data_IF_326137031052
#
_entry.id   IF_326137031052
#
_cell.length_a   1.000
_cell.length_b   1.000
_cell.length_c   1.000
_cell.angle_alpha   90.00
_cell.angle_beta   90.00
_cell.angle_gamma   90.00
#
_symmetry.space_group_name_H-M   'P 1'
#
loop_
_entity.id
_entity.type
_entity.pdbx_description
1 polymer ?
#
# COMPACT_ATOMS: atom_id res chain seq x y z
N UNK A 1 11.59 14.07 10.75
CA UNK A 1 12.34 12.63 9.99
C UNK A 1 10.68 12.37 9.22
N UNK A 2 10.82 11.84 8.19
CA UNK A 2 9.66 11.07 7.10
C UNK A 2 9.82 9.59 7.13
N UNK A 3 8.95 9.55 7.45
CA UNK A 3 8.04 7.99 7.18
C UNK A 3 7.17 7.53 6.08
N UNK A 4 7.35 6.32 5.78
CA UNK A 4 6.36 6.21 4.59
C UNK A 4 5.84 4.63 5.18
N UNK A 5 4.01 4.69 5.11
CA UNK A 5 3.01 3.73 4.83
C UNK A 5 2.89 3.14 4.23
N UNK A 6 3.21 1.80 4.33
CA UNK A 6 2.34 0.81 2.99
C UNK A 6 0.84 0.37 3.70
N UNK A 7 -0.21 0.65 3.24
CA UNK A 7 -1.36 0.33 3.60
C UNK A 7 -1.89 -0.26 2.43
N UNK A 8 -2.60 -1.70 2.84
CA UNK A 8 -3.43 -2.04 1.95
C UNK A 8 -5.13 -1.89 2.30
N UNK A 9 -5.56 -1.71 1.50
CA UNK A 9 -7.02 -1.54 1.90
C UNK A 9 -8.22 -2.67 0.90
N UNK A 10 -9.29 -2.66 1.26
CA UNK A 10 -10.13 -3.54 1.32
C UNK A 10 -11.27 -3.11 0.29
N UNK A 11 -11.48 -3.66 -0.87
CA UNK A 11 -12.35 -3.20 -2.28
C UNK A 11 -13.58 -2.76 -1.47
N UNK A 12 -14.15 -3.41 -0.21
CA UNK A 12 -15.19 -3.00 0.06
C UNK A 12 -14.70 -2.04 1.67
N UNK A 13 -14.97 -0.72 1.25
CA UNK A 13 -14.88 0.75 2.36
C UNK A 13 -15.00 0.11 3.99
N UNK A 14 -15.74 -0.82 3.98
CA UNK A 14 -16.62 -0.81 5.56
C UNK A 14 -15.95 -1.67 6.29
N UNK A 15 -14.88 -2.63 5.40
CA UNK A 15 -13.55 -3.55 6.21
C UNK A 15 -12.60 -3.29 6.45
N UNK A 16 -12.22 -1.77 6.11
CA UNK A 16 -11.31 -0.78 6.46
C UNK A 16 -10.21 -1.03 5.69
N UNK A 17 -8.91 -1.11 6.59
CA UNK A 17 -7.62 -1.17 5.72
C UNK A 17 -6.52 -1.64 6.91
N UNK A 18 -5.93 -2.15 6.48
CA UNK A 18 -4.37 -2.91 7.27
C UNK A 18 -2.67 -2.20 7.04
N UNK A 19 -2.62 -1.75 8.20
CA UNK A 19 -1.29 -0.66 8.03
C UNK A 19 -0.39 -2.17 8.20
N UNK A 20 0.72 -2.61 7.06
CA UNK A 20 1.40 -3.65 7.20
C UNK A 20 2.48 -3.14 7.90
N UNK A 21 3.41 -1.77 7.55
CA UNK A 21 4.87 -1.76 8.27
C UNK A 21 5.28 -0.16 7.52
N UNK A 22 5.84 0.56 8.80
CA UNK A 22 6.61 1.95 8.69
C UNK A 22 7.86 1.37 7.79
N UNK A 23 8.19 2.27 6.66
CA UNK A 23 9.87 2.68 6.57
C UNK A 23 10.18 4.09 6.37
N UNK A 24 11.61 3.77 6.45
CA UNK A 24 11.93 5.23 6.34
C UNK A 24 12.48 5.40 4.83
N UNK A 25 12.43 4.84 4.16
CA UNK A 25 12.38 4.68 2.87
C UNK A 25 11.17 4.68 1.59
N UNK A 26 11.23 5.24 0.87
CA UNK A 26 10.00 5.44 0.10
C UNK A 26 10.09 3.70 -0.99
N UNK A 27 11.58 3.47 -1.27
CA UNK A 27 11.62 2.49 -2.39
C UNK A 27 11.02 0.98 -1.40
N UNK A 28 11.67 1.02 0.00
CA UNK A 28 11.66 -0.04 0.70
C UNK A 28 10.02 -0.01 0.49
N UNK A 29 9.68 0.88 0.91
CA UNK A 29 7.38 0.58 1.23
C UNK A 29 7.06 -0.16 0.07
N UNK A 30 7.55 0.43 -1.34
CA UNK A 30 7.49 0.04 -2.70
C UNK A 30 7.56 -0.81 -3.42
N UNK A 31 8.84 -1.60 -2.45
CA UNK A 31 9.39 -3.07 -2.69
C UNK A 31 8.63 -4.17 -2.05
N UNK A 32 8.19 -3.43 -0.81
CA UNK A 32 7.54 -4.52 -0.14
C UNK A 32 5.94 -4.84 -0.39
N UNK A 33 5.42 -3.62 -0.93
CA UNK A 33 4.38 -4.09 -2.42
C UNK A 33 4.41 -4.97 -3.26
N UNK A 34 5.31 -4.50 -4.36
CA UNK A 34 5.53 -5.20 -5.32
C UNK A 34 5.77 -6.90 -4.99
N UNK A 35 6.42 -6.59 -3.86
CA UNK A 35 6.93 -8.69 -3.28
C UNK A 35 6.07 -9.23 -2.73
N UNK A 36 4.86 -8.38 -2.78
CA UNK A 36 3.08 -9.23 -2.09
C UNK A 36 2.44 -9.35 -3.51
N UNK A 37 2.99 -8.99 -4.59
CA UNK A 37 2.32 -9.35 -6.19
C UNK A 37 1.36 -7.79 -6.54
N UNK A 38 1.35 -6.77 -5.46
CA UNK A 38 0.60 -5.53 -6.26
C UNK A 38 1.12 -4.59 -7.15
N UNK A 39 0.69 -4.38 -8.20
CA UNK A 39 1.40 -3.30 -8.96
C UNK A 39 0.68 -1.82 -8.97
N UNK A 40 1.64 -1.50 -9.77
CA UNK A 40 1.44 0.36 -10.01
C UNK A 40 0.13 0.60 -10.83
N UNK A 41 -1.24 1.22 -10.22
CA UNK A 41 -2.16 1.57 -10.86
C UNK A 41 -2.36 2.91 -11.50
N UNK A 42 -1.77 3.55 -10.07
CA UNK A 42 -1.41 5.18 -10.83
C UNK A 42 -0.42 5.66 -9.74
N UNK A 43 0.31 6.14 -10.81
CA UNK A 43 1.77 6.64 -9.67
C UNK A 43 1.57 8.11 -9.28
N UNK A 44 0.63 8.83 -9.65
CA UNK A 44 0.45 10.19 -9.16
C UNK A 44 -0.07 9.96 -7.67
N UNK A 45 -0.96 9.16 -7.58
CA UNK A 45 -1.88 8.49 -6.32
C UNK A 45 -1.42 7.99 -5.53
N UNK A 46 -0.29 7.30 -5.98
CA UNK A 46 0.72 6.04 -5.14
C UNK A 46 -0.50 5.33 -4.92
N UNK A 47 -1.15 4.42 -5.73
CA UNK A 47 -2.17 3.40 -5.78
C UNK A 47 -1.74 2.20 -6.38
N UNK A 48 -1.88 1.28 -5.76
CA UNK A 48 -1.42 0.09 -6.76
C UNK A 48 -2.43 -1.37 -6.44
N UNK A 49 -2.41 -2.29 -6.88
CA UNK A 49 -3.72 -2.59 -7.31
C UNK A 49 -2.92 -4.43 -7.29
N UNK A 50 -3.76 -5.45 -6.60
CA UNK A 50 -3.55 -6.61 -7.08
C UNK A 50 -4.40 -7.68 -6.91
N UNK A 51 -4.93 -7.92 -8.64
CA UNK A 51 -6.45 -8.59 -8.49
C UNK A 51 -6.32 -9.73 -7.88
N UNK A 52 -5.04 -10.68 -7.85
CA UNK A 52 -5.26 -12.24 -7.46
C UNK A 52 -5.69 -12.21 -6.44
N UNK A 53 -5.24 -11.10 -5.28
CA UNK A 53 -5.75 -11.22 -3.98
C UNK A 53 -7.56 -11.88 -3.46
N UNK A 54 -7.93 -12.52 -2.88
CA UNK A 54 -9.12 -13.21 -2.47
C UNK A 54 -9.42 -13.18 -1.18
N UNK A 55 -9.01 -12.35 -0.44
CA UNK A 55 -8.84 -11.35 1.15
C UNK A 55 -9.85 -10.47 0.83
N UNK A 56 -9.78 -9.94 -0.29
CA UNK A 56 -10.89 -8.67 -0.23
C UNK A 56 -9.87 -6.97 -0.64
N UNK A 57 -8.42 -7.29 0.06
CA UNK A 57 -7.67 -6.14 0.48
C UNK A 57 -6.76 -6.02 -1.15
N UNK A 58 -7.35 -5.95 -2.07
CA UNK A 58 -6.69 -5.96 -3.40
C UNK A 58 -5.90 -4.27 -3.96
N UNK A 59 -6.42 -3.71 -3.23
CA UNK A 59 -5.78 -2.39 -3.42
C UNK A 59 -4.97 -1.88 -2.34
N UNK A 60 -3.98 -0.99 -2.90
CA UNK A 60 -2.57 -0.70 -1.61
C UNK A 60 -2.22 0.88 -1.41
N UNK A 61 -1.89 1.40 -0.71
CA UNK A 61 -1.22 2.53 -1.06
C UNK A 61 0.16 3.39 -0.25
N UNK A 62 0.50 3.72 -0.30
CA UNK A 62 1.97 4.39 0.37
C UNK A 62 1.70 5.96 0.78
N UNK A 63 1.35 6.15 1.93
CA UNK A 63 1.83 7.54 2.77
C UNK A 63 2.33 8.02 3.36
N UNK A 64 2.58 9.19 3.17
CA UNK A 64 3.97 10.15 3.45
C UNK A 64 3.50 10.96 4.97
N UNK A 65 4.41 10.27 5.69
CA UNK A 65 4.54 10.82 7.19
C UNK A 65 5.71 11.80 7.64
N UNK A 66 5.10 13.29 8.08
CA UNK A 66 6.73 13.64 8.63
C UNK A 66 6.30 13.79 10.01
N UNK A 67 7.25 13.32 11.06
CA UNK A 67 7.46 12.92 12.26
C UNK A 67 8.38 13.95 12.75
#
# INVERSE_FOLDING_TARGET
>A
MRVYVAVREHECPEYGYIIDKLFTNYKDAQDSLLKQGYRILNEEDELYLNEERKDGYNYARIYHKSL
#
